data_IF_971297968957
#
_entry.id   IF_971297968957
#
_cell.length_a   1.000
_cell.length_b   1.000
_cell.length_c   1.000
_cell.angle_alpha   90.00
_cell.angle_beta   90.00
_cell.angle_gamma   90.00
#
_symmetry.space_group_name_H-M   'P 1'
#
loop_
_entity.id
_entity.type
_entity.pdbx_description
1 polymer ?
#
# COMPACT_ATOMS: atom_id res chain seq x y z
N UNK A 1 9.84 0.84 -9.61
CA UNK A 1 10.00 -0.51 -8.89
C UNK A 1 9.91 -1.41 -10.21
N UNK A 2 11.27 -2.12 -10.19
CA UNK A 2 11.30 -3.77 -11.24
C UNK A 2 10.56 -4.43 -11.19
N UNK A 3 9.56 -4.65 -12.48
CA UNK A 3 8.57 -5.48 -12.83
C UNK A 3 9.05 -6.91 -13.57
N UNK A 4 10.56 -6.61 -13.83
CA UNK A 4 11.40 -7.86 -14.76
C UNK A 4 12.17 -9.00 -13.50
N UNK A 5 11.90 -8.79 -11.90
CA UNK A 5 12.34 -9.51 -11.43
C UNK A 5 11.91 -10.67 -11.31
N UNK A 6 13.01 -11.91 -11.46
CA UNK A 6 12.40 -13.60 -11.64
C UNK A 6 12.03 -13.87 -10.15
N UNK A 7 11.42 -14.28 -10.06
CA UNK A 7 10.78 -14.80 -8.71
C UNK A 7 11.22 -16.32 -8.44
N UNK A 8 10.64 -16.72 -9.93
CA UNK A 8 11.27 -18.30 -10.18
C UNK A 8 11.49 -18.67 -11.29
N UNK A 9 12.34 -19.69 -11.53
CA UNK A 9 13.00 -20.42 -12.77
C UNK A 9 12.41 -21.44 -12.91
N UNK A 10 12.38 -22.65 -14.15
CA UNK A 10 12.35 -23.98 -14.01
C UNK A 10 11.42 -24.44 -14.92
N UNK A 11 11.73 -26.19 -15.12
CA UNK A 11 10.89 -26.62 -16.22
C UNK A 11 9.56 -27.23 -15.56
N UNK A 12 8.79 -27.42 -16.24
CA UNK A 12 7.35 -27.45 -16.00
C UNK A 12 6.32 -28.34 -16.68
N UNK A 13 5.52 -28.94 -16.98
CA UNK A 13 5.13 -29.52 -18.12
C UNK A 13 3.72 -28.95 -18.23
N UNK A 14 3.49 -28.49 -19.59
CA UNK A 14 1.66 -27.37 -19.58
C UNK A 14 1.43 -28.30 -21.13
N UNK A 15 0.15 -28.42 -20.33
CA UNK A 15 -1.02 -29.05 -21.59
C UNK A 15 -1.28 -28.24 -22.80
N UNK A 16 -0.77 -28.42 -24.03
CA UNK A 16 -1.41 -27.81 -25.50
C UNK A 16 -3.02 -27.34 -25.21
N UNK A 17 -2.89 -26.07 -25.98
CA UNK A 17 -4.55 -25.81 -25.89
C UNK A 17 -5.31 -26.27 -27.33
N UNK A 18 -4.77 -26.01 -27.92
CA UNK A 18 -5.60 -26.46 -29.54
C UNK A 18 -5.35 -28.41 -29.41
N UNK A 19 -4.14 -28.90 -29.62
CA UNK A 19 -4.07 -30.32 -29.55
C UNK A 19 -3.75 -31.22 -28.03
N UNK A 20 -4.31 -30.42 -27.34
CA UNK A 20 -4.62 -30.91 -25.87
C UNK A 20 -2.94 -31.90 -25.63
N UNK A 21 -1.71 -31.69 -26.13
CA UNK A 21 -0.44 -32.52 -25.45
C UNK A 21 0.25 -31.52 -24.79
N UNK A 22 0.55 -32.84 -23.50
CA UNK A 22 1.67 -31.65 -22.92
C UNK A 22 2.93 -31.67 -23.21
N UNK A 23 3.56 -30.76 -22.61
CA UNK A 23 5.42 -30.74 -23.27
C UNK A 23 6.13 -30.12 -22.22
N UNK A 24 7.02 -30.19 -22.22
CA UNK A 24 8.24 -29.21 -20.83
C UNK A 24 7.97 -28.08 -21.58
N UNK A 25 8.08 -27.31 -20.74
CA UNK A 25 8.19 -26.09 -21.47
C UNK A 25 9.34 -25.10 -19.98
N UNK A 26 10.40 -24.38 -20.24
CA UNK A 26 10.86 -23.20 -19.19
C UNK A 26 9.92 -22.09 -18.77
N UNK A 27 9.43 -22.47 -17.73
CA UNK A 27 8.50 -21.32 -16.87
C UNK A 27 9.69 -20.35 -16.47
N UNK A 28 9.14 -19.40 -16.21
CA UNK A 28 9.45 -18.18 -15.88
C UNK A 28 8.59 -16.94 -15.04
N UNK A 29 8.66 -16.84 -13.77
CA UNK A 29 7.77 -15.99 -12.71
C UNK A 29 8.71 -14.92 -12.43
N UNK A 30 7.63 -13.89 -12.65
CA UNK A 30 7.99 -12.48 -12.72
C UNK A 30 6.85 -11.99 -11.44
N UNK A 31 6.50 -10.50 -11.18
CA UNK A 31 5.71 -10.02 -10.36
C UNK A 31 4.26 -9.80 -11.03
N UNK A 32 4.09 -9.81 -12.33
CA UNK A 32 3.20 -9.58 -13.00
C UNK A 32 2.51 -11.03 -13.86
N UNK A 33 3.57 -11.36 -14.46
CA UNK A 33 3.47 -12.82 -15.10
C UNK A 33 3.88 -14.04 -14.79
N UNK A 34 3.48 -15.04 -15.31
CA UNK A 34 4.57 -16.49 -15.49
C UNK A 34 4.18 -16.59 -17.07
N UNK A 35 5.39 -16.70 -17.95
CA UNK A 35 5.64 -16.64 -18.98
C UNK A 35 6.78 -17.69 -19.45
N UNK A 36 6.39 -18.48 -20.44
CA UNK A 36 7.18 -19.79 -20.70
C UNK A 36 7.74 -20.10 -22.25
N UNK A 37 8.42 -20.86 -22.29
CA UNK A 37 9.32 -20.71 -23.64
C UNK A 37 9.75 -22.45 -23.74
N UNK A 38 9.99 -22.50 -25.00
CA UNK A 38 10.02 -23.91 -25.26
C UNK A 38 11.58 -24.39 -24.80
N UNK A 39 12.57 -23.28 -24.72
CA UNK A 39 14.15 -23.90 -24.03
C UNK A 39 14.60 -22.77 -22.87
N UNK A 40 15.43 -23.07 -22.28
CA UNK A 40 16.03 -22.07 -21.37
C UNK A 40 16.25 -21.16 -22.00
N UNK A 41 17.27 -20.76 -22.97
CA UNK A 41 17.94 -20.21 -23.57
C UNK A 41 17.23 -18.98 -24.36
N UNK A 42 16.06 -19.46 -24.63
CA UNK A 42 14.98 -18.47 -25.75
C UNK A 42 14.89 -17.16 -25.06
N UNK A 43 15.19 -15.94 -25.92
CA UNK A 43 14.53 -14.60 -25.85
C UNK A 43 13.20 -14.74 -25.89
N UNK A 44 12.39 -15.48 -27.02
CA UNK A 44 11.44 -14.69 -27.24
C UNK A 44 10.49 -16.10 -26.47
N UNK A 45 9.31 -15.56 -25.69
CA UNK A 45 8.58 -16.64 -24.41
C UNK A 45 7.56 -17.17 -25.58
N UNK A 46 7.43 -18.46 -25.42
CA UNK A 46 6.29 -19.29 -26.67
C UNK A 46 5.27 -19.09 -26.26
N UNK A 47 4.90 -17.96 -24.61
CA UNK A 47 3.30 -17.16 -24.27
C UNK A 47 3.69 -17.06 -22.85
N UNK A 48 2.99 -15.60 -22.38
CA UNK A 48 2.65 -15.11 -21.26
C UNK A 48 1.28 -15.72 -20.62
N UNK A 49 1.36 -15.69 -19.47
CA UNK A 49 0.27 -15.58 -18.85
C UNK A 49 0.03 -14.83 -17.62
N UNK A 50 -0.78 -13.70 -18.25
CA UNK A 50 -0.76 -12.26 -16.95
C UNK A 50 -1.44 -12.95 -15.78
N UNK A 51 -0.85 -12.57 -14.58
CA UNK A 51 -1.63 -12.54 -13.50
C UNK A 51 -2.76 -11.88 -13.05
N UNK A 52 -2.51 -10.63 -13.07
CA UNK A 52 -3.41 -9.47 -13.07
C UNK A 52 -4.59 -10.31 -13.06
N UNK A 53 -5.81 -10.47 -12.14
CA UNK A 53 -7.12 -10.93 -12.39
C UNK A 53 -7.15 -11.93 -12.82
N UNK A 54 -6.10 -12.90 -12.58
CA UNK A 54 -5.88 -14.36 -12.63
C UNK A 54 -6.51 -14.82 -11.75
N UNK A 55 -7.04 -16.36 -11.59
CA UNK A 55 -7.12 -17.05 -10.27
C UNK A 55 -6.43 -18.47 -10.35
N UNK A 56 -6.01 -18.90 -9.32
CA UNK A 56 -5.26 -20.44 -9.73
C UNK A 56 -6.10 -21.33 -8.19
N UNK A 57 -5.91 -22.45 -9.37
CA UNK A 57 -6.76 -23.23 -8.53
C UNK A 57 -5.82 -24.99 -8.02
N UNK A 58 -5.34 -25.55 -6.31
CA UNK A 58 -4.27 -26.05 -6.44
C UNK A 58 -5.07 -26.84 -5.48
N UNK A 59 -5.04 -28.30 -5.20
CA UNK A 59 -4.72 -29.00 -6.13
C UNK A 59 -6.31 -28.46 -7.27
N UNK A 60 -6.29 -28.82 -8.58
CA UNK A 60 -6.79 -28.75 -9.38
C UNK A 60 -7.49 -29.83 -9.52
N UNK A 61 -9.51 -29.48 -10.14
CA UNK A 61 -10.31 -30.54 -10.10
C UNK A 61 -10.03 -32.11 -10.66
N UNK A 62 -8.92 -31.60 -12.07
CA UNK A 62 -8.53 -32.95 -12.80
C UNK A 62 -7.49 -33.23 -12.18
N UNK A 63 -6.89 -33.10 -10.46
CA UNK A 63 -5.62 -33.98 -10.50
C UNK A 63 -5.71 -35.39 -10.19
N UNK A 64 -7.01 -35.91 -10.10
CA UNK A 64 -7.36 -37.29 -10.12
C UNK A 64 -7.28 -37.59 -11.34
N UNK A 65 -6.73 -37.49 -12.37
CA UNK A 65 -6.04 -37.65 -13.82
C UNK A 65 -4.68 -38.28 -13.72
N UNK A 66 -4.09 -36.59 -13.44
CA UNK A 66 -2.80 -36.33 -13.45
C UNK A 66 -2.20 -35.68 -12.44
N UNK A 67 -1.37 -36.57 -11.62
CA UNK A 67 -1.02 -35.80 -10.28
C UNK A 67 -0.25 -34.11 -10.10
N UNK A 68 -0.29 -33.72 -9.36
CA UNK A 68 0.47 -32.63 -9.11
C UNK A 68 -0.08 -31.47 -10.41
N UNK A 69 -1.27 -31.26 -10.42
CA UNK A 69 -1.96 -30.18 -11.49
C UNK A 69 -1.90 -28.86 -10.63
N UNK A 70 -1.67 -27.61 -11.36
CA UNK A 70 -1.95 -26.55 -10.59
C UNK A 70 -2.83 -26.11 -12.18
N UNK A 71 -3.82 -25.16 -12.36
CA UNK A 71 -4.94 -24.35 -12.88
C UNK A 71 -4.88 -23.51 -12.97
N UNK A 72 -4.42 -22.34 -13.87
CA UNK A 72 -4.58 -20.85 -13.64
C UNK A 72 -5.35 -20.31 -14.90
N UNK A 73 -6.58 -19.53 -14.40
CA UNK A 73 -7.62 -19.44 -15.14
C UNK A 73 -7.41 -17.97 -15.00
N UNK A 74 -7.00 -17.08 -16.51
CA UNK A 74 -7.05 -15.77 -16.75
C UNK A 74 -7.97 -14.86 -16.76
N UNK A 75 -8.10 -14.00 -16.57
CA UNK A 75 -8.93 -12.98 -16.70
C UNK A 75 -10.01 -12.92 -18.21
N UNK A 76 -8.91 -12.82 -19.09
CA UNK A 76 -9.88 -13.33 -20.33
C UNK A 76 -10.37 -15.20 -20.78
N UNK A 77 -10.75 -15.46 -19.42
CA UNK A 77 -11.10 -17.09 -19.67
C UNK A 77 -10.32 -18.34 -20.04
N UNK A 78 -9.05 -17.71 -20.29
CA UNK A 78 -8.35 -18.72 -20.82
C UNK A 78 -7.55 -19.63 -19.48
N UNK A 79 -7.72 -20.83 -19.39
CA UNK A 79 -7.34 -21.95 -18.94
C UNK A 79 -6.09 -22.35 -19.01
N UNK A 80 -5.15 -22.52 -18.04
CA UNK A 80 -3.82 -23.42 -18.31
C UNK A 80 -3.53 -24.12 -17.44
N UNK A 81 -3.49 -25.16 -17.99
CA UNK A 81 -2.90 -26.87 -17.22
C UNK A 81 -1.48 -27.14 -16.99
N UNK A 82 -0.74 -26.90 -15.65
CA UNK A 82 0.64 -26.92 -15.77
C UNK A 82 0.72 -28.07 -14.51
N UNK A 83 1.93 -28.90 -14.98
CA UNK A 83 2.01 -30.21 -13.68
C UNK A 83 3.18 -29.80 -13.47
N UNK A 84 3.86 -30.16 -12.37
CA UNK A 84 4.69 -30.32 -11.17
C UNK A 84 5.28 -31.87 -11.74
N UNK A 85 6.58 -31.92 -11.14
CA UNK A 85 7.16 -33.44 -11.33
C UNK A 85 6.77 -34.05 -9.57
N UNK A 86 6.57 -33.52 -9.13
CA UNK A 86 6.20 -34.04 -7.65
C UNK A 86 5.60 -32.57 -6.36
N UNK A 87 4.96 -33.00 -5.44
CA UNK A 87 4.16 -32.64 -4.90
C UNK A 87 4.62 -30.94 -4.05
N UNK A 88 6.40 -31.09 -3.66
CA UNK A 88 6.79 -30.04 -3.37
C UNK A 88 6.99 -29.33 -4.74
N UNK A 89 7.75 -29.74 -5.50
CA UNK A 89 7.55 -28.36 -6.42
C UNK A 89 6.20 -27.84 -6.69
N UNK A 90 5.27 -28.79 -7.04
CA UNK A 90 4.05 -27.76 -7.23
C UNK A 90 3.78 -26.69 -6.20
N UNK A 91 4.11 -27.26 -4.66
CA UNK A 91 3.95 -26.23 -3.28
C UNK A 91 5.02 -24.83 -3.66
N UNK A 92 6.27 -25.45 -4.35
CA UNK A 92 7.18 -24.22 -4.43
C UNK A 92 6.79 -23.37 -5.83
N UNK A 93 5.80 -23.60 -6.39
CA UNK A 93 5.32 -23.03 -7.80
C UNK A 93 3.75 -21.99 -7.41
N UNK A 94 3.50 -22.61 -6.95
CA UNK A 94 1.87 -22.08 -6.58
C UNK A 94 2.00 -21.25 -5.22
N UNK A 95 2.87 -21.47 -4.09
CA UNK A 95 3.05 -20.24 -3.22
C UNK A 95 3.01 -18.70 -3.89
N UNK A 96 4.23 -18.62 -4.48
CA UNK A 96 4.65 -17.07 -5.21
C UNK A 96 3.82 -16.75 -5.96
N UNK A 97 2.46 -17.66 -6.90
CA UNK A 97 2.30 -17.22 -8.23
C UNK A 97 0.52 -16.69 -7.28
N UNK A 98 0.27 -17.47 -6.25
CA UNK A 98 -0.42 -16.97 -5.30
C UNK A 98 -0.77 -16.14 -4.90
N UNK A 99 0.78 -15.28 -4.35
CA UNK A 99 0.87 -14.20 -3.60
C UNK A 99 1.19 -13.30 -5.05
N UNK A 100 1.82 -13.53 -5.89
CA UNK A 100 1.28 -12.63 -7.10
C UNK A 100 0.01 -12.02 -7.13
N UNK A 101 -0.78 -12.80 -7.73
CA UNK A 101 -2.03 -13.32 -7.91
C UNK A 101 -2.73 -12.16 -6.87
N UNK A 102 -2.71 -12.44 -5.94
CA UNK A 102 -2.91 -11.26 -4.37
C UNK A 102 -2.88 -10.05 -4.85
N UNK A 103 -1.46 -9.72 -4.75
CA UNK A 103 -0.77 -8.38 -5.08
C UNK A 103 -1.42 -7.42 -6.21
N UNK A 104 -1.69 -8.54 -7.34
CA UNK A 104 -2.28 -7.77 -8.28
C UNK A 104 -3.82 -7.83 -8.18
N UNK A 105 -4.70 -8.20 -7.67
CA UNK A 105 -5.81 -7.90 -7.25
C UNK A 105 -6.23 -6.27 -7.06
N UNK A 106 -7.21 -5.54 -8.05
CA UNK A 106 -7.13 -4.34 -8.50
C UNK A 106 -8.34 -4.08 -6.56
N UNK A 107 -9.15 -4.76 -6.02
CA UNK A 107 -9.66 -4.70 -4.61
C UNK A 107 -8.53 -4.22 -3.38
N UNK A 108 -7.26 -4.37 -4.13
CA UNK A 108 -6.18 -4.17 -2.84
C UNK A 108 -5.03 -2.67 -3.22
N UNK A 109 -5.42 -2.81 -4.87
CA UNK A 109 -4.22 -1.43 -5.31
C UNK A 109 -4.99 -0.26 -5.18
N UNK A 110 -6.41 -0.56 -4.37
CA UNK A 110 -6.87 0.86 -4.39
C UNK A 110 -6.58 1.62 -3.22
N UNK A 111 -6.16 0.58 -1.95
CA UNK A 111 -5.66 1.07 -0.92
C UNK A 111 -4.27 1.64 -0.67
N UNK A 112 -3.31 1.07 -1.55
CA UNK A 112 -1.79 2.45 -1.44
C UNK A 112 -2.33 3.15 -1.97
N UNK A 113 -3.00 3.71 -3.12
CA UNK A 113 -3.08 4.89 -3.55
C UNK A 113 -3.45 5.88 -2.73
N UNK A 114 -4.80 5.09 -2.44
CA UNK A 114 -5.33 6.21 -1.37
C UNK A 114 -4.65 6.32 -0.01
N UNK A 115 -3.93 5.80 0.62
CA UNK A 115 -3.17 6.17 1.63
C UNK A 115 -1.70 7.38 1.23
N UNK A 116 -1.48 6.84 0.38
CA UNK A 116 -0.41 7.92 -0.57
C UNK A 116 -0.94 9.22 -0.60
N UNK A 117 -2.31 8.96 -1.14
CA UNK A 117 -3.38 10.55 -1.10
C UNK A 117 -3.30 11.43 0.42
N UNK A 118 -4.22 10.56 1.30
CA UNK A 118 -4.21 10.76 2.84
C UNK A 118 -3.17 10.96 3.26
N UNK A 119 -1.55 10.36 3.01
CA UNK A 119 -0.21 10.89 3.21
C UNK A 119 -0.15 12.71 3.09
N UNK A 120 -0.16 12.38 2.11
CA UNK A 120 0.32 14.31 1.72
C UNK A 120 -0.53 14.76 1.59
N UNK A 121 -2.38 14.48 2.26
CA UNK A 121 -3.36 15.70 2.32
C UNK A 121 -2.95 15.91 3.89
N UNK A 122 -2.77 15.12 4.36
CA UNK A 122 -2.62 15.16 5.91
C UNK A 122 -1.24 16.15 6.39
N UNK A 123 -0.46 15.84 5.39
CA UNK A 123 1.31 16.53 5.51
C UNK A 123 0.73 18.13 5.47
N UNK A 124 -0.34 18.06 3.99
CA UNK A 124 -0.27 19.80 3.84
C UNK A 124 -1.20 20.23 4.65
N UNK A 125 -2.20 19.76 5.07
CA UNK A 125 -3.30 20.48 6.16
C UNK A 125 -2.44 20.84 7.60
N UNK A 126 -1.40 19.72 7.96
CA UNK A 126 -0.73 19.86 9.31
C UNK A 126 0.15 21.68 9.15
N UNK A 127 0.62 21.58 7.63
CA UNK A 127 1.69 22.20 7.93
C UNK A 127 0.80 24.05 7.39
N UNK A 128 -0.58 23.78 7.11
CA UNK A 128 -1.28 24.78 7.06
C UNK A 128 -1.96 25.37 8.76
N UNK A 129 -2.28 24.20 9.10
CA UNK A 129 -2.70 24.54 10.80
C UNK A 129 -1.46 25.34 11.98
N UNK A 130 0.10 24.87 11.49
CA UNK A 130 1.32 25.24 12.29
C UNK A 130 1.37 26.93 11.67
N UNK A 131 1.12 27.03 10.70
CA UNK A 131 1.05 28.17 9.87
C UNK A 131 0.12 29.01 10.68
N UNK A 132 -1.01 28.94 10.84
CA UNK A 132 -2.00 29.37 11.31
C UNK A 132 -1.96 29.84 12.82
N UNK A 133 -1.28 28.47 13.78
CA UNK A 133 -1.15 28.73 15.09
C UNK A 133 0.17 29.72 14.97
N UNK A 134 1.45 29.56 14.22
CA UNK A 134 2.86 31.00 13.99
C UNK A 134 1.94 31.96 13.78
N UNK A 135 1.01 32.15 12.84
CA UNK A 135 0.49 33.21 13.21
C UNK A 135 -0.46 33.92 13.80
N UNK A 136 -1.03 32.94 14.76
CA UNK A 136 -2.18 33.56 15.92
C UNK A 136 -1.10 33.91 17.29
N UNK A 137 0.07 33.32 17.29
CA UNK A 137 0.77 33.67 18.64
C UNK A 137 1.71 35.01 17.84
N UNK A 138 1.79 35.15 17.13
CA UNK A 138 2.92 35.94 16.63
C UNK A 138 1.51 37.72 17.08
N UNK A 139 0.41 37.44 16.51
CA UNK A 139 -0.53 38.54 16.53
C UNK A 139 -1.25 38.40 18.26
N UNK A 140 -0.96 37.80 18.76
CA UNK A 140 -0.96 37.17 20.18
C UNK A 140 0.40 38.12 20.92
N UNK A 141 1.58 38.12 20.80
CA UNK A 141 2.66 38.51 21.27
C UNK A 141 2.91 40.12 20.95
N UNK A 142 2.34 40.54 19.81
CA UNK A 142 1.81 42.23 19.39
C UNK A 142 1.13 42.97 19.92
N UNK A 143 -0.09 41.75 20.69
CA UNK A 143 -1.36 42.59 21.33
C UNK A 143 -1.13 42.17 22.99
N UNK A 144 -0.09 41.72 23.51
CA UNK A 144 0.64 41.64 24.76
C UNK A 144 1.70 42.45 24.80
N UNK A 145 2.30 43.20 24.12
CA UNK A 145 2.97 44.36 23.77
C UNK A 145 2.73 45.81 23.22
N UNK A 146 0.84 45.84 23.72
CA UNK A 146 0.38 46.85 23.94
C UNK A 146 0.04 47.10 24.90
N UNK A 147 -0.28 46.75 25.77
CA UNK A 147 -0.77 47.30 27.56
C UNK A 147 0.79 47.42 28.22
N UNK A 148 1.17 48.88 28.23
CA UNK A 148 1.98 49.41 29.17
C UNK A 148 2.51 51.11 28.10
N UNK A 149 1.52 51.96 28.48
CA UNK A 149 1.70 53.43 29.07
C UNK A 149 0.33 53.97 29.01
N UNK A 150 -0.17 53.73 30.32
CA UNK A 150 -1.19 55.25 30.86
C UNK A 150 -0.16 56.23 31.53
N UNK A 151 0.21 57.46 30.93
CA UNK A 151 1.11 58.11 31.92
C UNK A 151 -0.20 58.98 32.43
N UNK A 152 -0.57 58.66 33.71
CA UNK A 152 -1.68 59.73 34.37
C UNK A 152 -1.12 59.10 35.87
N UNK A 153 -1.11 57.68 36.28
CA UNK A 153 -1.68 57.53 37.52
C UNK A 153 -0.58 56.86 38.58
N UNK A 154 -0.07 57.34 39.34
CA UNK A 154 1.03 56.63 40.44
C UNK A 154 0.56 55.04 41.07
N UNK A 155 -0.38 54.36 40.22
CA UNK A 155 -0.26 52.76 41.26
C UNK A 155 0.00 51.67 40.08
N UNK A 156 0.96 51.07 40.86
CA UNK A 156 1.50 49.89 39.82
C UNK A 156 0.28 48.72 40.39
N UNK A 157 -0.30 48.54 39.75
CA UNK A 157 -1.44 47.25 39.83
C UNK A 157 -0.44 46.07 39.63
N UNK A 158 0.11 44.94 40.41
CA UNK A 158 0.35 43.79 39.84
C UNK A 158 -0.22 43.01 39.49
N UNK A 159 -0.45 42.63 38.38
CA UNK A 159 -1.68 41.09 38.16
C UNK A 159 -0.59 39.89 38.47
N UNK A 160 -0.71 38.99 38.53
CA UNK A 160 -0.10 37.68 39.04
C UNK A 160 -0.88 36.78 38.18
N UNK A 161 -0.66 36.33 36.80
CA UNK A 161 -1.36 35.52 35.87
C UNK A 161 -0.83 34.23 36.12
N UNK A 162 -1.41 33.16 36.25
CA UNK A 162 -1.43 31.79 36.79
C UNK A 162 -2.08 30.74 35.66
N UNK A 163 -1.90 30.49 34.75
CA UNK A 163 -2.86 29.55 33.65
C UNK A 163 -2.36 28.57 34.18
N UNK A 164 -3.38 27.83 33.95
CA UNK A 164 -3.72 26.36 34.23
C UNK A 164 -4.85 26.21 33.04
N UNK A 165 -4.85 25.00 32.22
CA UNK A 165 -5.18 24.89 31.02
C UNK A 165 -6.56 24.96 30.30
N UNK A 166 -7.65 25.36 30.87
CA UNK A 166 -8.67 24.93 30.39
C UNK A 166 -9.99 25.85 30.91
N UNK A 167 -9.71 27.05 31.45
CA UNK A 167 -11.01 28.11 31.45
C UNK A 167 -10.44 29.53 31.79
N UNK A 168 -10.10 30.69 31.52
CA UNK A 168 -9.66 32.12 32.34
C UNK A 168 -11.38 32.93 32.45
N UNK A 169 -11.16 32.78 34.15
CA UNK A 169 -12.36 33.45 34.64
C UNK A 169 -11.80 34.76 35.10
N UNK A 170 -11.96 36.05 34.63
CA UNK A 170 -11.84 37.81 35.72
C UNK A 170 -12.50 37.91 36.31
N UNK A 171 -12.10 37.91 37.85
CA UNK A 171 -12.62 38.52 38.85
C UNK A 171 -11.99 39.21 39.15
N UNK A 172 -13.23 40.96 38.97
CA UNK A 172 -12.85 41.68 39.50
C UNK A 172 -12.39 41.87 41.09
N UNK A 173 -11.54 43.00 41.58
CA UNK A 173 -12.02 42.71 42.80
C UNK A 173 -12.37 44.13 43.21
N UNK A 174 -13.25 44.43 43.73
CA UNK A 174 -14.13 45.47 44.47
C UNK A 174 -12.97 46.22 45.49
N UNK A 175 -12.62 47.11 45.22
CA UNK A 175 -11.86 47.90 45.99
C UNK A 175 -13.21 48.56 47.02
N UNK A 176 -12.78 48.71 48.94
CA UNK A 176 -13.41 48.89 49.34
C UNK A 176 -12.40 50.92 49.91
N UNK A 177 -13.33 51.59 49.93
CA UNK A 177 -12.47 52.99 50.18
C UNK A 177 -12.18 52.40 52.07
N UNK A 178 -11.37 53.57 51.80
CA UNK A 178 -10.31 53.90 53.57
C UNK A 178 -10.97 53.45 54.50
#
# INVERSE_FOLDING_TARGET
MDSSEVLKEGFLVKKGHVRHNWRTRWFVLTKKQLSYFRKRQESVAAGVIPLCGATLTCPSPDSTKKPWLLQIKTHDRKEFMIQAPDERCRTEWSTPIEECIRRLDPTKIGTVESLSRTLTETSLNTLEMQRYAVSTVIKLEHATKLVFACGCCTHTRLYKITSTTNSSTILPYLCKPH
#
